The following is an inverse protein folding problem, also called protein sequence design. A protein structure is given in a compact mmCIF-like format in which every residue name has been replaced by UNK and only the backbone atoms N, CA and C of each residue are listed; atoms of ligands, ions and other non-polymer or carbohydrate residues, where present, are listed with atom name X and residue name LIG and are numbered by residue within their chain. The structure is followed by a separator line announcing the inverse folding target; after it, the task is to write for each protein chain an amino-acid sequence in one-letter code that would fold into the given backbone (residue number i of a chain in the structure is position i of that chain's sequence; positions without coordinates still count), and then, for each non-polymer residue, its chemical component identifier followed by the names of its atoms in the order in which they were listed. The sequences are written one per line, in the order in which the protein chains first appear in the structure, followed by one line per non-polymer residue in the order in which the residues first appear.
data_IF_885632724240
#
_entry.id   IF_885632724240
#
_cell.length_a   1.000
_cell.length_b   1.000
_cell.length_c   1.000
_cell.angle_alpha   90.00
_cell.angle_beta   90.00
_cell.angle_gamma   90.00
#
_symmetry.space_group_name_H-M   'P 1'
#
loop_
_entity.id
_entity.type
_entity.pdbx_description
1 polymer ?
#
# COMPACT_ATOMS: atom_id res chain seq x y z
N UNK A 1 1.23 18.46 -4.77
CA UNK A 1 1.11 18.21 -6.60
C UNK A 1 0.37 17.25 -7.34
N UNK A 2 -0.37 16.89 -7.85
CA UNK A 2 -1.37 16.39 -8.29
C UNK A 2 -0.13 14.91 -9.47
N UNK A 3 -0.86 14.21 -9.88
CA UNK A 3 0.07 13.16 -10.69
C UNK A 3 -0.89 13.42 -11.74
N UNK A 4 -0.35 13.72 -12.59
CA UNK A 4 -1.13 13.88 -14.64
C UNK A 4 -1.50 12.46 -14.81
N UNK A 5 -0.41 11.20 -14.58
CA UNK A 5 -0.70 9.97 -14.99
C UNK A 5 -2.28 9.04 -14.44
N UNK A 6 -2.51 9.67 -12.62
CA UNK A 6 -3.24 8.80 -12.10
C UNK A 6 -4.68 9.88 -11.56
N UNK A 7 -4.05 11.01 -12.04
CA UNK A 7 -4.83 12.23 -11.37
C UNK A 7 -4.69 12.58 -9.80
N UNK A 8 -5.89 12.93 -9.33
CA UNK A 8 -5.64 13.35 -7.73
C UNK A 8 -5.77 12.08 -6.75
N UNK A 9 -5.82 12.13 -5.45
CA UNK A 9 -5.91 11.46 -4.90
C UNK A 9 -7.10 11.62 -4.44
N UNK A 10 -8.53 10.71 -4.35
CA UNK A 10 -9.70 11.10 -4.02
C UNK A 10 -8.91 11.11 -2.26
N UNK A 11 -9.75 12.15 -1.83
CA UNK A 11 -10.03 12.69 -0.22
C UNK A 11 -10.88 11.23 0.56
N UNK A 12 -12.00 10.52 -0.41
CA UNK A 12 -12.43 9.47 0.31
C UNK A 12 -11.12 8.38 0.90
N UNK A 13 -10.42 8.28 -0.22
CA UNK A 13 -9.60 6.92 -0.12
C UNK A 13 -8.47 7.47 0.73
N UNK A 14 -7.73 8.62 1.21
CA UNK A 14 -7.76 9.23 2.60
C UNK A 14 -7.94 9.03 3.26
N UNK A 15 -9.81 9.17 3.78
CA UNK A 15 -10.24 8.80 5.19
C UNK A 15 -10.27 7.46 5.20
N UNK A 16 -10.46 6.53 4.30
CA UNK A 16 -10.29 5.24 4.11
C UNK A 16 -9.16 4.82 4.75
N UNK A 17 -7.92 4.94 4.36
CA UNK A 17 -6.81 4.73 4.72
C UNK A 17 -6.61 4.55 5.64
N UNK A 18 -7.09 6.32 6.75
CA UNK A 18 -6.80 6.59 7.65
C UNK A 18 -7.33 5.27 8.71
N UNK A 19 -8.70 5.48 8.46
CA UNK A 19 -9.36 4.58 9.23
C UNK A 19 -9.14 2.93 9.24
N UNK A 20 -8.24 2.73 7.83
CA UNK A 20 -7.83 1.44 8.09
C UNK A 20 -6.56 1.05 8.85
N UNK A 21 -5.70 1.92 8.87
CA UNK A 21 -4.51 2.43 9.60
C UNK A 21 -4.45 2.32 10.96
N UNK A 22 -5.54 2.80 11.07
CA UNK A 22 -5.84 3.87 12.82
C UNK A 22 -4.76 4.88 12.78
N UNK A 23 -4.33 5.53 11.31
CA UNK A 23 -2.99 7.13 11.31
C UNK A 23 -1.55 6.41 11.75
N UNK A 24 -1.57 5.00 11.90
CA UNK A 24 -0.07 4.50 12.19
C UNK A 24 0.35 3.10 10.92
N UNK A 25 1.82 3.73 11.18
CA UNK A 25 2.47 2.59 9.61
C UNK A 25 2.34 1.59 9.77
N UNK A 26 1.66 1.36 8.49
CA UNK A 26 1.01 -0.18 8.08
C UNK A 26 2.36 -1.67 8.20
N UNK A 27 3.33 -0.94 7.67
CA UNK A 27 4.97 -1.97 8.43
C UNK A 27 4.50 -2.75 9.61
N UNK A 28 3.66 -1.80 11.02
CA UNK A 28 3.88 -2.22 11.92
C UNK A 28 5.10 -2.14 12.92
N UNK A 29 5.81 -0.91 12.47
CA UNK A 29 7.21 0.07 12.76
C UNK A 29 6.90 0.22 14.26
N UNK A 30 5.67 0.79 14.43
CA UNK A 30 4.85 1.79 15.76
C UNK A 30 4.95 3.39 15.59
N UNK A 31 5.55 3.67 14.22
CA UNK A 31 5.49 5.15 14.18
C UNK A 31 4.57 5.41 13.35
N UNK A 32 3.79 6.50 13.56
CA UNK A 32 2.38 7.42 13.07
C UNK A 32 2.98 7.39 11.61
N UNK A 33 2.28 6.98 10.41
CA UNK A 33 1.84 7.37 9.44
C UNK A 33 2.04 8.78 8.52
N UNK A 34 2.63 8.75 7.96
CA UNK A 34 3.14 10.48 7.28
C UNK A 34 2.57 10.73 5.65
N UNK A 35 3.06 8.66 5.30
CA UNK A 35 3.00 9.21 4.00
C UNK A 35 2.24 7.96 3.25
N UNK A 36 1.58 8.06 1.76
CA UNK A 36 1.05 7.29 1.28
C UNK A 36 1.38 6.88 0.18
N UNK A 37 1.57 5.19 0.35
CA UNK A 37 2.56 4.46 -0.48
C UNK A 37 2.10 4.02 -1.80
N UNK A 38 2.04 3.95 -2.95
CA UNK A 38 1.74 3.45 -3.97
C UNK A 38 2.34 1.97 -4.17
N UNK A 39 1.98 0.67 -3.58
CA UNK A 39 2.66 -0.80 -3.91
C UNK A 39 2.96 -0.64 -5.59
N UNK A 40 1.80 -0.82 -6.43
CA UNK A 40 2.42 -0.48 -8.03
C UNK A 40 2.76 1.15 -7.64
N UNK A 41 4.04 1.60 -8.38
CA UNK A 41 4.41 2.62 -8.37
C UNK A 41 3.48 3.79 -9.17
N UNK A 42 3.06 4.86 -9.33
CA UNK A 42 2.17 5.60 -10.24
C UNK A 42 2.97 5.40 -11.85
N UNK A 43 4.32 5.59 -11.27
CA UNK A 43 4.99 5.49 -12.88
C UNK A 43 4.95 4.04 -13.36
N UNK A 44 4.72 2.62 -12.49
CA UNK A 44 4.23 1.67 -13.18
C UNK A 44 2.67 1.72 -14.05
N UNK A 45 1.73 2.49 -13.89
CA UNK A 45 0.61 2.13 -13.94
C UNK A 45 0.00 2.24 -12.69
N UNK A 46 0.38 2.50 -11.52
CA UNK A 46 -0.20 2.27 -10.11
C UNK A 46 -1.35 3.70 -10.44
N UNK A 47 -2.63 2.97 -9.58
CA UNK A 47 -3.74 3.83 -9.47
C UNK A 47 -3.87 3.84 -7.91
N UNK A 48 -4.77 4.74 -7.48
CA UNK A 48 -5.60 5.75 -6.23
C UNK A 48 -6.37 4.20 -5.52
N UNK A 49 -6.46 3.22 -6.20
CA UNK A 49 -7.37 1.93 -5.62
C UNK A 49 -7.20 1.79 -4.16
N UNK A 50 -7.59 1.34 -3.18
CA UNK A 50 -6.93 0.97 -1.88
C UNK A 50 -5.88 -0.40 -1.56
N UNK A 51 -6.77 -1.01 -2.13
CA UNK A 51 -5.63 -2.37 -2.33
C UNK A 51 -3.91 -2.39 -2.75
N UNK A 52 -4.34 -0.81 -3.72
CA UNK A 52 -2.89 -0.37 -3.86
C UNK A 52 -2.00 0.35 -2.54
N UNK A 53 -2.82 1.01 -2.21
CA UNK A 53 -2.37 1.87 -0.96
C UNK A 53 -1.80 1.27 0.34
N UNK A 54 -0.46 2.08 1.06
CA UNK A 54 -0.41 1.47 2.44
C UNK A 54 0.15 2.91 2.91
N UNK A 55 -0.58 3.02 4.06
CA UNK A 55 0.04 4.24 5.03
C UNK A 55 1.32 3.96 5.31
N UNK A 56 2.30 4.51 5.45
CA UNK A 56 3.60 4.47 6.01
C UNK A 56 4.15 5.73 6.75
N UNK A 57 5.23 5.31 7.30
CA UNK A 57 5.81 6.30 7.80
C UNK A 57 7.30 6.96 6.90
N UNK A 58 7.46 8.49 7.62
CA UNK A 58 8.75 8.25 6.38
C UNK A 58 8.45 10.35 5.76
N UNK A 59 9.45 10.36 5.28
CA UNK A 59 9.37 11.44 4.58
C UNK A 59 10.06 12.02 2.70
N UNK A 60 8.74 11.81 2.03
CA UNK A 60 9.13 11.45 0.75
C UNK A 60 9.68 9.86 0.63
N UNK A 61 10.27 9.36 -0.46
CA UNK A 61 10.76 8.63 -0.88
C UNK A 61 12.23 8.23 -0.33
N UNK A 62 12.80 8.39 1.03
CA UNK A 62 14.01 8.83 0.92
C UNK A 62 14.53 8.40 2.37
N UNK A 63 13.27 7.98 3.46
CA UNK A 63 13.46 8.01 4.77
C UNK A 63 12.27 7.40 5.31
N UNK A 64 12.31 6.39 6.40
CA UNK A 64 10.99 6.14 7.39
C UNK A 64 11.13 4.20 6.38
N UNK A 65 10.12 3.64 6.52
CA UNK A 65 9.05 2.71 5.56
C UNK A 65 9.17 3.40 4.11
N UNK A 66 8.56 4.49 4.11
CA UNK A 66 8.34 4.67 2.58
C UNK A 66 9.55 4.64 1.84
N UNK A 67 10.87 5.09 2.54
CA UNK A 67 11.96 4.78 1.89
C UNK A 67 12.46 3.75 1.65
N UNK A 68 12.37 2.34 2.49
CA UNK A 68 12.61 1.31 2.58
C UNK A 68 11.62 0.34 1.45
N UNK A 69 10.57 0.94 1.17
CA UNK A 69 9.85 0.77 0.01
C UNK A 69 9.98 0.90 -1.22
N UNK A 70 10.61 1.85 -1.25
CA UNK A 70 11.47 2.29 -2.71
C UNK A 70 12.98 1.92 -2.82
N UNK A 71 13.67 1.36 -1.94
CA UNK A 71 14.99 0.45 -1.96
C UNK A 71 15.14 -0.68 -2.57
N UNK A 72 13.80 -1.42 -2.88
CA UNK A 72 14.54 -2.25 -3.03
C UNK A 72 14.55 -3.99 -2.52
N UNK A 73 14.65 -3.58 -1.11
CA UNK A 73 14.95 -4.13 0.14
C UNK A 73 13.39 -4.47 0.80
N UNK A 74 12.40 -3.96 0.55
CA UNK A 74 11.43 -4.48 1.38
C UNK A 74 10.72 -5.39 1.60
N UNK A 75 10.02 -5.68 2.49
CA UNK A 75 9.37 -7.18 2.90
C UNK A 75 8.89 -7.21 1.49
N UNK A 76 8.24 -8.39 1.26
CA UNK A 76 7.16 -8.70 0.09
C UNK A 76 5.67 -7.67 0.22
N UNK A 77 5.55 -7.42 -0.90
CA UNK A 77 4.58 -6.45 -1.18
C UNK A 77 4.54 -4.92 -1.06
N UNK A 78 5.22 -4.95 -0.89
CA UNK A 78 5.64 -3.02 -0.49
C UNK A 78 5.58 -2.07 -1.58
N UNK A 79 6.70 -3.14 -2.62
CA UNK A 79 7.03 -2.51 -4.11
C UNK A 79 6.14 -3.87 -4.71
N UNK A 80 5.50 -3.42 -5.83
CA UNK A 80 4.90 -4.39 -6.93
C UNK A 80 5.67 -3.94 -8.09
N UNK A 81 6.32 -5.35 -8.56
CA UNK A 81 6.89 -5.09 -10.15
C UNK A 81 5.97 -4.74 -11.13
N UNK A 82 6.64 -3.91 -11.84
CA UNK A 82 5.93 -3.76 -13.21
C UNK A 82 5.38 -4.76 -13.83
N UNK A 83 6.05 -5.74 -14.00
CA UNK A 83 5.72 -7.02 -14.71
C UNK A 83 4.31 -7.84 -13.55
N UNK A 84 4.04 -7.56 -13.46
CA UNK A 84 3.08 -8.03 -12.36
C UNK A 84 1.68 -7.91 -12.79
N UNK A 85 1.11 -8.86 -13.23
CA UNK A 85 -0.43 -8.36 -13.69
C UNK A 85 -1.40 -8.50 -13.14
N UNK A 86 -1.68 -9.63 -12.05
CA UNK A 86 -2.61 -9.57 -11.08
C UNK A 86 -3.14 -7.88 -10.26
N UNK A 87 -4.18 -7.96 -10.44
CA UNK A 87 -4.58 -7.05 -9.55
C UNK A 87 -4.26 -7.01 -7.84
N UNK A 88 -4.13 -5.81 -7.40
CA UNK A 88 -3.39 -5.84 -6.35
C UNK A 88 -3.80 -6.20 -4.73
N UNK A 89 -5.30 -6.46 -4.92
CA UNK A 89 -6.11 -7.41 -3.89
C UNK A 89 -6.04 -8.76 -3.80
N UNK A 90 -5.29 -9.40 -4.91
CA UNK A 90 -4.90 -10.19 -4.66
C UNK A 90 -3.81 -10.71 -4.09
N UNK A 91 -2.60 -9.29 -4.19
CA UNK A 91 -0.79 -9.50 -3.87
C UNK A 91 -1.08 -9.09 -2.78
N UNK A 92 -0.56 -9.86 -1.12
CA UNK A 92 -0.54 -9.78 -0.26
C UNK A 92 0.69 -8.69 -0.01
N UNK A 93 0.86 -8.06 1.27
CA UNK A 93 2.16 -7.40 1.69
C UNK A 93 2.53 -7.62 3.32
N UNK A 94 3.78 -8.34 3.28
CA UNK A 94 3.85 -8.70 4.87
C UNK A 94 5.11 -8.09 5.50
N UNK A 95 4.20 -7.99 6.62
CA UNK A 95 4.44 -6.31 7.79
C UNK A 95 5.72 -6.75 8.62
N UNK A 96 6.32 -5.68 9.03
CA UNK A 96 7.73 -6.28 9.87
C UNK A 96 7.42 -7.07 10.50
N UNK A 97 6.73 -7.78 11.57
CA UNK A 97 6.43 -8.65 12.72
C UNK A 97 6.38 -9.80 11.46
N UNK A 98 6.08 -9.79 10.50
CA UNK A 98 6.50 -11.57 9.41
C UNK A 98 4.72 -11.41 9.21
N UNK A 99 4.03 -10.80 9.10
CA UNK A 99 2.86 -11.27 9.20
C UNK A 99 2.11 -10.71 8.04
N UNK A 100 1.46 -11.74 7.31
CA UNK A 100 1.02 -11.05 5.65
C UNK A 100 -0.10 -11.11 5.75
N UNK A 101 -0.84 -9.94 4.79
CA UNK A 101 -2.07 -9.11 5.07
C UNK A 101 -2.76 -8.58 3.51
N UNK A 102 -3.80 -9.05 3.12
CA UNK A 102 -4.31 -8.68 2.33
C UNK A 102 -4.99 -7.63 1.66
N UNK A 103 -5.38 -6.84 1.20
CA UNK A 103 -6.06 -5.97 1.12
C UNK A 103 -6.83 -5.66 0.00
N UNK A 104 -7.85 -4.87 0.46
CA UNK A 104 -9.31 -4.79 -0.65
C UNK A 104 -9.51 -3.35 -1.24
N UNK A 105 -10.31 -3.25 -2.43
CA UNK A 105 -10.29 -1.55 -2.99
C UNK A 105 -11.52 -1.26 -2.14
N UNK A 106 -12.36 -1.71 -0.75
CA UNK A 106 -13.34 -1.02 -0.25
C UNK A 106 -12.73 -0.14 0.93
N UNK A 107 -11.67 -0.46 0.91
CA UNK A 107 -10.81 -0.56 2.65
C UNK A 107 -10.75 -1.29 3.67
N UNK A 108 -10.70 -2.71 2.99
CA UNK A 108 -10.36 -3.95 4.02
C UNK A 108 -9.21 -4.30 4.45
N UNK A 109 -8.73 -5.09 5.64
CA UNK A 109 -7.39 -5.57 6.04
C UNK A 109 -7.82 -7.05 6.17
N UNK A 110 -6.91 -8.15 5.54
CA UNK A 110 -7.24 -9.35 6.27
C UNK A 110 -6.14 -9.98 6.11
N UNK A 111 -6.52 -11.07 7.30
CA UNK A 111 -5.50 -11.95 7.38
C UNK A 111 -5.50 -13.36 6.68
N UNK A 112 -5.75 -13.46 5.30
CA UNK A 112 -6.30 -14.16 4.53
C UNK A 112 -6.99 -13.76 3.85
N UNK A 113 -6.52 -14.85 2.58
CA UNK A 113 -6.98 -14.08 0.58
C UNK A 113 -8.75 -14.05 1.07
N UNK A 114 -8.82 -12.82 -0.13
CA UNK A 114 -10.63 -12.40 0.50
C UNK A 114 -10.76 -13.02 -1.10
N UNK A 115 -10.15 -13.84 -1.85
CA UNK A 115 -10.36 -14.26 -3.24
C UNK A 115 -10.44 -15.68 -2.84
N UNK A 116 -10.82 -16.26 -2.42
CA UNK A 116 -11.06 -18.20 -2.24
C UNK A 116 -12.51 -18.00 -2.76
N UNK A 117 -12.69 -18.90 -3.46
CA UNK A 117 -13.79 -19.32 -4.17
C UNK A 117 -14.00 -18.66 -5.29
N UNK A 118 -13.20 -17.38 -5.86
CA UNK A 118 -13.66 -16.73 -6.88
C UNK A 118 -12.97 -18.01 -8.34
N UNK A 119 -13.66 -17.22 -9.27
CA UNK A 119 -13.13 -18.27 -10.62
C UNK A 119 -13.34 -17.42 -11.83
#
# INVERSE_FOLDING_TARGET
MSNKRTGRMPQEHVDLLEERSGGMCESGCGKRATQIHHRRFTGRGGKHNMANLLALCGSGNHSGCHGVAHQGHAPAGWAISRHERHHEDVIPFVDLGGRTWWLDDKGGKHDRPQHAGRR
#
